data_IF_748873251703
#
_entry.id   IF_748873251703
#
_cell.length_a   1.000
_cell.length_b   1.000
_cell.length_c   1.000
_cell.angle_alpha   90.00
_cell.angle_beta   90.00
_cell.angle_gamma   90.00
#
_symmetry.space_group_name_H-M   'P 1'
#
loop_
_entity.id
_entity.type
_entity.pdbx_description
1 polymer ?
2 non-polymer ?
3 water ?
#
# COMPACT_ATOMS: atom_id res chain seq x y z
N UNK A 1 -17.33 1.95 -31.09
CA UNK A 1 -16.73 3.03 -30.34
C UNK A 1 -16.25 2.64 -28.96
N UNK A 2 -14.99 3.02 -28.62
CA UNK A 2 -14.33 2.75 -27.33
C UNK A 2 -15.09 3.37 -26.14
N UNK A 3 -15.20 2.63 -25.01
CA UNK A 3 -15.89 3.11 -23.81
C UNK A 3 -15.19 4.36 -23.27
N UNK A 4 -15.92 5.50 -23.26
CA UNK A 4 -15.40 6.77 -22.76
C UNK A 4 -15.93 7.01 -21.35
N UNK A 5 -15.04 7.31 -20.40
CA UNK A 5 -15.41 7.53 -19.00
C UNK A 5 -15.34 9.00 -18.65
N UNK A 6 -16.42 9.52 -18.04
CA UNK A 6 -16.56 10.92 -17.60
C UNK A 6 -17.20 10.96 -16.22
N UNK A 7 -17.00 12.08 -15.51
CA UNK A 7 -17.50 12.37 -14.17
C UNK A 7 -19.01 12.19 -13.97
N UNK A 8 -19.80 12.51 -14.99
CA UNK A 8 -21.26 12.44 -14.95
C UNK A 8 -21.87 11.01 -15.08
N UNK A 9 -21.00 10.00 -15.19
CA UNK A 9 -21.39 8.59 -15.24
C UNK A 9 -21.35 7.99 -13.81
N UNK A 10 -21.04 8.84 -12.81
CA UNK A 10 -20.92 8.49 -11.39
C UNK A 10 -21.80 9.32 -10.46
N UNK A 11 -22.35 8.67 -9.43
CA UNK A 11 -23.10 9.30 -8.35
C UNK A 11 -22.07 9.47 -7.23
N UNK A 12 -22.00 10.67 -6.64
CA UNK A 12 -21.01 11.00 -5.62
C UNK A 12 -21.64 10.91 -4.27
N UNK A 13 -21.38 9.78 -3.55
CA UNK A 13 -22.04 9.42 -2.30
C UNK A 13 -21.47 9.83 -0.97
N UNK A 14 -20.17 9.52 -0.70
CA UNK A 14 -19.55 9.80 0.60
C UNK A 14 -18.12 10.29 0.47
N UNK A 15 -17.70 11.20 1.38
CA UNK A 15 -16.32 11.67 1.39
C UNK A 15 -15.51 10.71 2.24
N UNK A 16 -14.46 10.14 1.69
CA UNK A 16 -13.69 9.20 2.50
C UNK A 16 -12.43 9.80 3.06
N UNK A 17 -11.89 10.74 2.31
CA UNK A 17 -10.66 11.46 2.63
C UNK A 17 -10.56 12.72 1.80
N UNK A 18 -9.86 13.72 2.34
CA UNK A 18 -9.74 15.04 1.74
C UNK A 18 -8.42 15.69 2.15
N UNK A 19 -7.74 16.27 1.18
CA UNK A 19 -6.46 16.95 1.42
C UNK A 19 -6.10 18.01 0.39
N UNK A 20 -4.84 18.43 0.45
CA UNK A 20 -4.24 19.47 -0.38
C UNK A 20 -4.35 19.19 -1.89
N UNK A 21 -4.00 17.97 -2.32
CA UNK A 21 -4.01 17.55 -3.72
C UNK A 21 -5.39 17.17 -4.26
N UNK A 22 -6.34 16.93 -3.37
CA UNK A 22 -7.69 16.57 -3.76
C UNK A 22 -8.47 15.80 -2.72
N UNK A 23 -9.37 14.93 -3.19
CA UNK A 23 -10.22 14.15 -2.30
C UNK A 23 -10.55 12.74 -2.80
N UNK A 24 -11.02 11.88 -1.88
CA UNK A 24 -11.42 10.53 -2.28
C UNK A 24 -12.90 10.44 -2.01
N UNK A 25 -13.67 10.02 -3.00
CA UNK A 25 -15.13 9.87 -2.79
C UNK A 25 -15.56 8.46 -3.12
N UNK A 26 -16.48 7.91 -2.31
CA UNK A 26 -17.17 6.64 -2.60
C UNK A 26 -18.21 6.99 -3.70
N UNK A 27 -18.08 6.33 -4.85
CA UNK A 27 -18.93 6.56 -6.03
C UNK A 27 -19.67 5.29 -6.47
N UNK A 28 -20.72 5.47 -7.30
CA UNK A 28 -21.45 4.39 -7.94
C UNK A 28 -21.56 4.73 -9.42
N UNK A 29 -21.24 3.75 -10.29
CA UNK A 29 -21.37 3.93 -11.74
C UNK A 29 -22.85 3.70 -12.04
N UNK A 30 -23.55 4.75 -12.50
CA UNK A 30 -25.01 4.71 -12.78
C UNK A 30 -25.41 3.52 -13.66
N UNK A 31 -24.68 3.32 -14.78
CA UNK A 31 -24.94 2.25 -15.74
C UNK A 31 -24.88 0.82 -15.18
N UNK A 32 -23.95 0.54 -14.23
CA UNK A 32 -23.78 -0.83 -13.72
C UNK A 32 -24.25 -1.09 -12.29
N UNK A 33 -24.44 -0.02 -11.51
CA UNK A 33 -24.78 -0.13 -10.10
C UNK A 33 -23.60 -0.56 -9.21
N UNK A 34 -22.36 -0.53 -9.76
CA UNK A 34 -21.11 -0.90 -9.09
C UNK A 34 -20.47 0.27 -8.37
N UNK A 35 -19.85 -0.01 -7.22
CA UNK A 35 -19.22 0.98 -6.38
C UNK A 35 -17.70 1.00 -6.50
N UNK A 36 -17.12 2.22 -6.48
CA UNK A 36 -15.68 2.50 -6.57
C UNK A 36 -15.27 3.65 -5.65
N UNK A 37 -13.95 3.84 -5.44
CA UNK A 37 -13.41 4.94 -4.66
C UNK A 37 -12.69 5.77 -5.67
N UNK A 38 -13.26 6.94 -5.97
CA UNK A 38 -12.66 7.83 -6.96
C UNK A 38 -11.75 8.76 -6.25
N UNK A 39 -10.50 8.79 -6.69
CA UNK A 39 -9.53 9.74 -6.17
C UNK A 39 -9.49 10.83 -7.25
N UNK A 40 -9.88 12.07 -6.84
CA UNK A 40 -9.94 13.26 -7.69
C UNK A 40 -8.79 14.19 -7.29
N UNK A 41 -7.91 14.46 -8.25
CA UNK A 41 -6.73 15.29 -8.07
C UNK A 41 -6.78 16.58 -8.90
N UNK A 42 -6.59 17.71 -8.19
CA UNK A 42 -6.57 19.06 -8.75
C UNK A 42 -5.28 19.22 -9.55
N UNK A 43 -5.39 19.21 -10.89
CA UNK A 43 -4.28 19.30 -11.83
C UNK A 43 -3.26 20.39 -11.46
N UNK A 44 -3.78 21.54 -10.95
CA UNK A 44 -2.99 22.68 -10.49
C UNK A 44 -2.11 22.36 -9.26
N UNK A 45 -2.67 21.72 -8.22
CA UNK A 45 -1.92 21.36 -6.99
C UNK A 45 -0.83 20.31 -7.23
N UNK A 46 -1.04 19.41 -8.23
CA UNK A 46 -0.05 18.39 -8.63
C UNK A 46 1.11 19.10 -9.37
N UNK A 47 0.76 19.96 -10.37
CA UNK A 47 1.68 20.77 -11.19
C UNK A 47 2.51 21.75 -10.34
N UNK A 48 1.87 22.42 -9.37
CA UNK A 48 2.51 23.39 -8.48
C UNK A 48 3.47 22.77 -7.48
N UNK A 49 3.18 21.54 -7.00
CA UNK A 49 4.00 20.91 -5.97
C UNK A 49 5.08 19.93 -6.49
N UNK A 50 5.25 19.87 -7.84
CA UNK A 50 6.22 19.00 -8.53
C UNK A 50 5.95 17.49 -8.20
N UNK A 51 4.64 17.10 -8.25
CA UNK A 51 4.16 15.73 -7.99
C UNK A 51 3.68 15.04 -9.27
N UNK A 52 3.93 15.65 -10.44
CA UNK A 52 3.57 15.15 -11.77
C UNK A 52 4.28 13.83 -12.05
N UNK A 53 5.57 13.75 -11.68
CA UNK A 53 6.41 12.54 -11.88
C UNK A 53 5.76 11.35 -11.13
N UNK A 54 5.37 11.61 -9.87
CA UNK A 54 4.75 10.67 -8.95
C UNK A 54 3.39 10.18 -9.44
N UNK A 55 2.52 11.14 -9.86
CA UNK A 55 1.17 10.88 -10.36
C UNK A 55 1.19 9.96 -11.57
N UNK A 56 2.15 10.19 -12.48
CA UNK A 56 2.30 9.45 -13.71
C UNK A 56 2.89 8.09 -13.46
N UNK A 57 3.79 7.99 -12.47
CA UNK A 57 4.39 6.72 -12.01
C UNK A 57 3.24 5.84 -11.47
N UNK A 58 2.34 6.44 -10.65
CA UNK A 58 1.16 5.80 -10.07
C UNK A 58 0.28 5.25 -11.18
N UNK A 59 -0.11 6.09 -12.17
CA UNK A 59 -0.94 5.67 -13.29
C UNK A 59 -0.31 4.53 -14.10
N UNK A 60 1.01 4.61 -14.40
CA UNK A 60 1.76 3.59 -15.14
C UNK A 60 1.76 2.26 -14.40
N UNK A 61 2.13 2.29 -13.09
CA UNK A 61 2.16 1.06 -12.27
C UNK A 61 0.76 0.45 -12.17
N UNK A 62 -0.26 1.30 -11.97
CA UNK A 62 -1.66 0.86 -11.85
C UNK A 62 -2.16 0.20 -13.15
N UNK A 63 -1.81 0.78 -14.31
CA UNK A 63 -2.18 0.22 -15.61
C UNK A 63 -1.43 -1.11 -15.85
N UNK A 64 -0.15 -1.17 -15.49
CA UNK A 64 0.70 -2.33 -15.74
C UNK A 64 0.70 -3.46 -14.69
N UNK A 65 -0.10 -3.35 -13.62
CA UNK A 65 -0.08 -4.37 -12.58
C UNK A 65 -1.42 -5.05 -12.33
N UNK A 66 -1.36 -6.32 -11.98
CA UNK A 66 -2.56 -7.09 -11.68
C UNK A 66 -2.18 -8.15 -10.70
N UNK A 67 -2.57 -7.92 -9.46
CA UNK A 67 -2.32 -8.86 -8.38
C UNK A 67 -3.50 -8.76 -7.41
N UNK A 68 -3.95 -9.88 -6.81
CA UNK A 68 -5.08 -9.77 -5.84
C UNK A 68 -4.86 -8.82 -4.66
N UNK A 69 -3.61 -8.55 -4.25
CA UNK A 69 -3.33 -7.68 -3.10
C UNK A 69 -2.77 -6.30 -3.49
N UNK A 70 -2.91 -5.95 -4.77
CA UNK A 70 -2.57 -4.63 -5.22
C UNK A 70 -3.83 -4.07 -5.61
N UNK A 71 -4.09 -2.89 -5.14
CA UNK A 71 -5.28 -2.15 -5.47
C UNK A 71 -5.40 -2.01 -7.02
N UNK A 72 -6.57 -2.28 -7.55
CA UNK A 72 -6.75 -2.25 -8.99
C UNK A 72 -7.44 -0.98 -9.46
N UNK A 73 -6.94 -0.45 -10.58
CA UNK A 73 -7.47 0.72 -11.26
C UNK A 73 -8.50 0.24 -12.30
N UNK A 74 -9.75 0.69 -12.16
CA UNK A 74 -10.83 0.33 -13.08
C UNK A 74 -10.78 1.32 -14.25
N UNK A 75 -10.92 2.64 -13.99
CA UNK A 75 -10.78 3.65 -15.01
C UNK A 75 -9.92 4.79 -14.51
N UNK A 76 -9.18 5.46 -15.42
CA UNK A 76 -8.49 6.71 -15.15
C UNK A 76 -8.80 7.67 -16.28
N UNK A 77 -9.35 8.84 -15.94
CA UNK A 77 -9.76 9.82 -16.92
C UNK A 77 -9.52 11.23 -16.42
N UNK A 78 -9.57 12.21 -17.32
CA UNK A 78 -9.25 13.58 -16.96
C UNK A 78 -10.14 14.63 -17.59
N UNK A 79 -10.32 15.74 -16.87
CA UNK A 79 -11.03 16.95 -17.28
C UNK A 79 -9.92 18.01 -17.43
N UNK A 80 -10.26 19.27 -17.81
CA UNK A 80 -9.26 20.34 -17.95
C UNK A 80 -8.54 20.64 -16.62
N UNK A 81 -9.29 20.57 -15.51
CA UNK A 81 -8.79 20.87 -14.16
C UNK A 81 -8.66 19.65 -13.20
N UNK A 82 -9.07 18.43 -13.63
CA UNK A 82 -9.02 17.27 -12.73
C UNK A 82 -8.42 15.98 -13.29
N UNK A 83 -7.80 15.18 -12.39
CA UNK A 83 -7.23 13.86 -12.64
C UNK A 83 -8.04 12.90 -11.78
N UNK A 84 -8.67 11.91 -12.43
CA UNK A 84 -9.59 10.95 -11.81
C UNK A 84 -9.12 9.52 -11.88
N UNK A 85 -8.90 8.90 -10.69
CA UNK A 85 -8.54 7.48 -10.53
C UNK A 85 -9.78 6.79 -9.96
N UNK A 86 -10.39 5.90 -10.75
CA UNK A 86 -11.55 5.11 -10.34
C UNK A 86 -10.95 3.80 -9.88
N UNK A 87 -10.87 3.68 -8.55
CA UNK A 87 -10.21 2.57 -7.88
C UNK A 87 -11.20 1.58 -7.35
N UNK A 88 -10.76 0.33 -7.25
CA UNK A 88 -11.46 -0.77 -6.62
C UNK A 88 -11.81 -0.27 -5.19
N UNK A 89 -13.07 -0.37 -4.77
CA UNK A 89 -13.45 0.13 -3.45
C UNK A 89 -13.11 -0.88 -2.33
N UNK A 90 -12.20 -0.49 -1.40
CA UNK A 90 -11.82 -1.41 -0.32
C UNK A 90 -12.71 -1.15 0.89
N UNK A 91 -13.81 -1.95 1.05
CA UNK A 91 -14.84 -1.75 2.10
C UNK A 91 -14.34 -1.95 3.49
N UNK A 92 -13.24 -2.67 3.64
CA UNK A 92 -12.69 -2.89 4.96
C UNK A 92 -11.98 -1.70 5.55
N UNK A 93 -11.81 -0.63 4.80
CA UNK A 93 -11.15 0.57 5.31
C UNK A 93 -9.65 0.39 5.46
N UNK A 94 -9.03 1.34 6.10
CA UNK A 94 -7.60 1.33 6.33
C UNK A 94 -7.21 0.32 7.43
N UNK A 95 -6.10 -0.40 7.26
CA UNK A 95 -5.63 -1.32 8.29
C UNK A 95 -5.27 -0.55 9.58
N UNK A 96 -4.86 0.71 9.46
CA UNK A 96 -4.56 1.53 10.63
C UNK A 96 -5.82 1.74 11.46
N UNK A 97 -7.00 1.92 10.81
CA UNK A 97 -8.26 2.07 11.54
C UNK A 97 -8.42 0.86 12.44
N UNK A 98 -8.20 -0.35 11.89
CA UNK A 98 -8.36 -1.64 12.56
C UNK A 98 -7.32 -1.95 13.63
N UNK A 99 -6.03 -1.63 13.38
CA UNK A 99 -4.94 -1.86 14.34
C UNK A 99 -4.99 -0.83 15.48
N UNK A 100 -5.36 0.44 15.17
CA UNK A 100 -5.51 1.54 16.13
C UNK A 100 -6.52 1.21 17.24
N UNK A 101 -7.50 0.37 16.92
CA UNK A 101 -8.59 -0.10 17.80
C UNK A 101 -8.31 -1.43 18.48
N UNK A 102 -7.71 -2.38 17.76
CA UNK A 102 -7.37 -3.67 18.34
C UNK A 102 -6.05 -3.57 19.16
N UNK A 103 -5.27 -2.45 18.99
CA UNK A 103 -3.94 -2.16 19.58
C UNK A 103 -2.84 -3.06 18.94
N UNK A 104 -3.04 -4.41 18.96
CA UNK A 104 -2.20 -5.49 18.43
C UNK A 104 -3.05 -6.47 17.63
N UNK A 105 -2.41 -7.25 16.74
CA UNK A 105 -3.05 -8.36 16.03
C UNK A 105 -2.38 -9.61 16.58
N UNK A 106 -3.05 -10.76 16.45
CA UNK A 106 -2.49 -12.04 16.87
C UNK A 106 -1.43 -12.43 15.84
N UNK A 107 -0.43 -13.25 16.24
CA UNK A 107 0.63 -13.73 15.32
C UNK A 107 0.02 -14.28 14.03
N UNK A 108 -1.10 -15.04 14.15
CA UNK A 108 -1.87 -15.65 13.06
C UNK A 108 -2.51 -14.62 12.12
N UNK A 109 -2.92 -13.47 12.68
CA UNK A 109 -3.53 -12.37 11.91
C UNK A 109 -2.43 -11.63 11.09
N UNK A 110 -1.31 -11.26 11.73
CA UNK A 110 -0.17 -10.61 11.07
C UNK A 110 0.49 -11.55 10.05
N UNK A 111 0.45 -12.88 10.32
CA UNK A 111 0.94 -13.98 9.48
C UNK A 111 0.21 -13.90 8.16
N UNK A 112 -1.13 -13.87 8.23
CA UNK A 112 -2.03 -13.79 7.11
C UNK A 112 -1.80 -12.51 6.31
N UNK A 113 -1.64 -11.35 6.98
CA UNK A 113 -1.44 -10.09 6.26
C UNK A 113 -0.06 -9.99 5.65
N UNK A 114 0.96 -10.42 6.40
CA UNK A 114 2.35 -10.37 5.98
C UNK A 114 2.61 -11.23 4.77
N UNK A 115 1.94 -12.39 4.70
CA UNK A 115 2.00 -13.35 3.61
C UNK A 115 1.37 -12.77 2.34
N UNK A 116 0.27 -12.01 2.50
CA UNK A 116 -0.38 -11.31 1.39
C UNK A 116 0.51 -10.18 0.87
N UNK A 117 1.12 -9.40 1.76
CA UNK A 117 2.06 -8.34 1.36
C UNK A 117 3.29 -8.94 0.63
N UNK A 118 3.83 -10.08 1.15
CA UNK A 118 4.94 -10.83 0.57
C UNK A 118 4.59 -11.25 -0.84
N UNK A 119 3.40 -11.81 -1.02
CA UNK A 119 2.90 -12.22 -2.32
C UNK A 119 2.94 -11.04 -3.31
N UNK A 120 2.33 -9.89 -2.94
CA UNK A 120 2.27 -8.68 -3.76
C UNK A 120 3.63 -8.09 -4.13
N UNK A 121 4.55 -7.99 -3.16
CA UNK A 121 5.89 -7.45 -3.38
C UNK A 121 6.76 -8.41 -4.20
N UNK A 122 6.59 -9.75 -4.04
CA UNK A 122 7.34 -10.74 -4.81
C UNK A 122 6.97 -10.54 -6.27
N UNK A 123 5.68 -10.33 -6.54
CA UNK A 123 5.18 -10.06 -7.88
C UNK A 123 5.78 -8.74 -8.45
N UNK A 124 5.73 -7.61 -7.70
CA UNK A 124 6.26 -6.35 -8.25
C UNK A 124 7.74 -6.45 -8.63
N UNK A 125 8.55 -7.09 -7.76
CA UNK A 125 9.98 -7.33 -7.91
C UNK A 125 10.29 -8.29 -9.07
N UNK A 126 9.84 -9.56 -8.94
CA UNK A 126 10.11 -10.65 -9.87
C UNK A 126 9.42 -10.50 -11.23
N UNK A 127 8.20 -10.01 -11.25
CA UNK A 127 7.47 -9.94 -12.50
C UNK A 127 7.51 -8.61 -13.20
N UNK A 128 7.38 -7.52 -12.43
CA UNK A 128 7.21 -6.21 -13.01
C UNK A 128 8.45 -5.37 -12.96
N UNK A 129 9.51 -5.86 -12.31
CA UNK A 129 10.78 -5.17 -12.06
C UNK A 129 10.59 -3.78 -11.37
N UNK A 130 9.54 -3.65 -10.52
CA UNK A 130 9.17 -2.43 -9.77
C UNK A 130 9.56 -2.57 -8.30
N UNK A 131 10.20 -1.51 -7.70
CA UNK A 131 10.47 -1.45 -6.26
C UNK A 131 9.43 -0.48 -5.71
N UNK A 132 8.66 -0.93 -4.74
CA UNK A 132 7.55 -0.18 -4.17
C UNK A 132 7.96 1.05 -3.32
N UNK A 133 8.94 0.88 -2.42
CA UNK A 133 9.53 1.97 -1.57
C UNK A 133 8.64 2.67 -0.52
N UNK A 134 7.32 2.54 -0.58
CA UNK A 134 6.47 3.26 0.36
C UNK A 134 5.64 2.34 1.28
N UNK A 135 6.17 1.14 1.63
CA UNK A 135 5.46 0.22 2.50
C UNK A 135 5.41 0.72 3.96
N UNK A 136 4.20 1.08 4.38
CA UNK A 136 3.84 1.62 5.69
C UNK A 136 2.39 1.22 5.94
N UNK A 137 1.99 1.14 7.22
CA UNK A 137 0.64 0.77 7.65
C UNK A 137 -0.44 1.59 6.92
N UNK A 138 -0.13 2.89 6.67
CA UNK A 138 -0.91 3.94 6.02
C UNK A 138 -1.36 3.56 4.59
N UNK A 139 -0.60 2.71 3.91
CA UNK A 139 -0.91 2.30 2.53
C UNK A 139 -1.54 0.89 2.46
N UNK A 140 -1.96 0.36 3.57
CA UNK A 140 -2.58 -0.97 3.62
C UNK A 140 -4.05 -0.83 3.93
N UNK A 141 -4.89 -1.46 3.14
CA UNK A 141 -6.32 -1.43 3.37
C UNK A 141 -6.83 -2.88 3.38
N UNK A 142 -8.13 -3.06 3.68
CA UNK A 142 -8.74 -4.38 3.67
C UNK A 142 -9.87 -4.34 2.66
N UNK A 143 -10.00 -5.37 1.83
CA UNK A 143 -11.16 -5.41 0.93
C UNK A 143 -12.44 -5.87 1.73
N UNK A 144 -13.57 -6.02 1.06
CA UNK A 144 -14.81 -6.45 1.71
C UNK A 144 -14.69 -7.87 2.36
N UNK A 145 -13.72 -8.73 1.91
CA UNK A 145 -13.51 -10.07 2.50
C UNK A 145 -12.48 -10.16 3.59
N UNK A 146 -11.68 -9.10 3.78
CA UNK A 146 -10.65 -9.13 4.80
C UNK A 146 -9.28 -9.44 4.25
N UNK A 147 -9.13 -9.36 2.94
CA UNK A 147 -7.83 -9.54 2.27
C UNK A 147 -7.18 -8.16 2.12
N UNK A 148 -5.86 -8.11 2.24
CA UNK A 148 -5.01 -6.94 2.12
C UNK A 148 -5.13 -6.26 0.75
N UNK A 149 -5.07 -4.93 0.73
CA UNK A 149 -4.94 -4.14 -0.50
C UNK A 149 -3.80 -3.13 -0.29
N UNK A 150 -2.77 -3.18 -1.09
CA UNK A 150 -1.67 -2.23 -1.00
C UNK A 150 -2.04 -1.08 -1.95
N UNK A 151 -1.95 0.14 -1.46
CA UNK A 151 -2.31 1.33 -2.21
C UNK A 151 -1.13 2.24 -2.40
N UNK A 152 -1.30 3.31 -3.22
CA UNK A 152 -0.30 4.38 -3.39
C UNK A 152 1.02 3.97 -4.04
N UNK A 153 1.02 4.02 -5.36
CA UNK A 153 2.09 3.61 -6.25
C UNK A 153 3.00 4.72 -6.79
N UNK A 154 2.80 5.95 -6.31
CA UNK A 154 3.57 7.11 -6.70
C UNK A 154 5.05 7.00 -6.38
N UNK A 155 5.41 6.39 -5.25
CA UNK A 155 6.82 6.23 -4.84
C UNK A 155 7.54 5.01 -5.43
N UNK A 156 6.94 4.39 -6.46
CA UNK A 156 7.51 3.22 -7.13
C UNK A 156 8.69 3.62 -8.01
N UNK A 157 9.64 2.69 -8.16
CA UNK A 157 10.75 2.85 -9.08
C UNK A 157 10.67 1.66 -10.02
N UNK A 158 10.45 1.97 -11.31
CA UNK A 158 10.34 0.98 -12.39
C UNK A 158 11.72 0.66 -12.99
N UNK A 159 11.80 -0.42 -13.77
CA UNK A 159 13.01 -0.88 -14.43
C UNK A 159 14.14 -1.30 -13.51
N UNK A 160 13.82 -2.11 -12.48
CA UNK A 160 14.80 -2.64 -11.52
C UNK A 160 14.79 -4.18 -11.58
N UNK A 161 15.66 -4.74 -12.44
CA UNK A 161 15.85 -6.19 -12.63
C UNK A 161 17.11 -6.57 -11.92
N UNK A 162 17.07 -7.68 -11.15
CA UNK A 162 18.20 -8.18 -10.37
C UNK A 162 18.67 -7.17 -9.30
N UNK A 163 19.96 -7.22 -8.96
CA UNK A 163 20.59 -6.36 -7.96
C UNK A 163 20.69 -4.89 -8.29
N UNK A 164 19.90 -4.41 -9.29
CA UNK A 164 19.85 -3.00 -9.73
C UNK A 164 19.59 -2.02 -8.59
N UNK A 165 20.20 -0.82 -8.67
CA UNK A 165 20.13 0.17 -7.59
C UNK A 165 19.33 1.44 -7.90
N UNK A 166 18.90 2.13 -6.83
CA UNK A 166 18.14 3.38 -6.87
C UNK A 166 18.90 4.42 -6.05
N UNK A 167 18.61 5.72 -6.28
CA UNK A 167 19.25 6.86 -5.60
C UNK A 167 18.29 7.79 -4.85
N UNK A 169 15.66 9.82 -2.45
CA UNK A 169 15.41 9.86 -1.01
C UNK A 169 13.91 10.09 -0.82
N UNK A 170 13.16 9.00 -0.55
CA UNK A 170 11.71 9.03 -0.41
C UNK A 170 11.21 8.06 0.65
N UNK A 171 9.96 8.25 1.07
CA UNK A 171 9.29 7.41 2.06
C UNK A 171 8.90 8.20 3.28
N UNK A 172 8.25 7.53 4.24
CA UNK A 172 7.84 8.18 5.48
C UNK A 172 8.96 8.05 6.50
N UNK A 173 9.48 9.20 7.04
CA UNK A 173 10.60 9.16 8.01
C UNK A 173 10.68 7.93 8.91
N UNK A 174 9.56 7.62 9.59
CA UNK A 174 9.43 6.48 10.50
C UNK A 174 9.65 5.09 9.88
N UNK A 175 9.51 4.97 8.54
CA UNK A 175 9.59 3.69 7.81
C UNK A 175 10.85 3.52 6.96
N UNK A 176 11.56 4.63 6.70
CA UNK A 176 12.83 4.69 5.96
C UNK A 176 13.84 3.65 6.40
N UNK A 177 14.34 2.85 5.46
CA UNK A 177 15.35 1.81 5.67
C UNK A 177 16.72 2.43 6.03
N UNK A 178 17.61 1.71 6.77
CA UNK A 178 18.95 2.26 7.09
C UNK A 178 19.73 2.75 5.86
N UNK A 179 19.89 1.91 4.83
CA UNK A 179 20.55 2.19 3.53
C UNK A 179 20.07 3.45 2.85
N UNK A 180 18.78 3.78 3.03
CA UNK A 180 18.15 4.99 2.46
C UNK A 180 18.67 6.23 3.22
N UNK A 181 18.71 6.12 4.56
CA UNK A 181 19.18 7.17 5.45
C UNK A 181 20.70 7.42 5.28
N UNK A 182 21.49 6.33 5.14
CA UNK A 182 22.93 6.40 4.89
C UNK A 182 23.26 7.00 3.51
N UNK A 183 22.19 7.32 2.73
CA UNK A 183 22.21 7.96 1.39
C UNK A 183 23.02 7.19 0.32
N UNK A 184 23.00 5.85 0.41
CA UNK A 184 23.73 4.97 -0.51
C UNK A 184 23.06 4.90 -1.90
N UNK A 185 23.22 3.75 -2.57
CA UNK A 185 22.61 3.39 -3.83
C UNK A 185 21.99 2.04 -3.47
N UNK A 186 20.71 2.10 -3.02
CA UNK A 186 19.93 0.97 -2.48
C UNK A 186 19.18 0.13 -3.53
N UNK A 187 18.86 -1.11 -3.14
CA UNK A 187 18.15 -2.06 -3.98
C UNK A 187 16.77 -2.41 -3.43
N UNK A 188 16.12 -3.38 -4.07
CA UNK A 188 14.80 -3.95 -3.77
C UNK A 188 14.56 -4.39 -2.32
N UNK A 189 15.64 -4.57 -1.54
CA UNK A 189 15.57 -4.99 -0.14
C UNK A 189 14.92 -3.97 0.81
N UNK A 190 14.78 -2.69 0.38
CA UNK A 190 14.07 -1.64 1.13
C UNK A 190 12.60 -2.07 1.38
N UNK A 191 11.99 -2.83 0.42
CA UNK A 191 10.61 -3.30 0.59
C UNK A 191 10.51 -4.31 1.74
N UNK A 192 11.57 -5.12 1.98
CA UNK A 192 11.58 -6.08 3.10
C UNK A 192 11.81 -5.42 4.44
N UNK A 193 12.54 -4.31 4.44
CA UNK A 193 12.65 -3.51 5.65
C UNK A 193 11.19 -3.08 5.99
N UNK A 194 10.49 -2.48 5.00
CA UNK A 194 9.11 -2.04 5.10
C UNK A 194 8.22 -3.11 5.68
N UNK A 195 8.38 -4.33 5.18
CA UNK A 195 7.63 -5.47 5.66
C UNK A 195 7.82 -5.72 7.18
N UNK A 196 9.06 -5.57 7.65
CA UNK A 196 9.45 -5.74 9.05
C UNK A 196 8.82 -4.70 9.94
N UNK A 197 8.90 -3.40 9.57
CA UNK A 197 8.25 -2.31 10.29
C UNK A 197 6.72 -2.59 10.41
N UNK A 198 6.01 -2.94 9.27
CA UNK A 198 4.57 -3.21 9.31
C UNK A 198 4.19 -4.43 10.11
N UNK A 199 4.99 -5.47 10.04
CA UNK A 199 4.65 -6.66 10.80
C UNK A 199 4.97 -6.47 12.29
N UNK A 200 5.97 -5.60 12.62
CA UNK A 200 6.29 -5.28 14.01
C UNK A 200 5.09 -4.52 14.61
N UNK A 201 4.64 -3.42 13.96
CA UNK A 201 3.45 -2.59 14.26
C UNK A 201 2.23 -3.53 14.48
N UNK A 202 2.11 -4.58 13.64
CA UNK A 202 1.02 -5.53 13.71
C UNK A 202 0.98 -6.37 14.99
N UNK A 203 2.03 -7.18 15.19
CA UNK A 203 2.17 -8.11 16.31
C UNK A 203 2.59 -7.50 17.65
N UNK A 204 3.15 -6.27 17.64
CA UNK A 204 3.66 -5.59 18.83
C UNK A 204 2.81 -4.42 19.32
N UNK A 205 2.12 -3.72 18.41
CA UNK A 205 1.26 -2.57 18.74
C UNK A 205 1.91 -1.22 18.69
N UNK A 206 3.18 -1.15 18.33
CA UNK A 206 3.89 0.14 18.23
C UNK A 206 5.00 0.01 17.18
N UNK A 207 5.51 1.15 16.68
CA UNK A 207 6.60 1.21 15.71
C UNK A 207 7.89 0.68 16.38
N UNK A 208 8.81 -0.03 15.67
CA UNK A 208 10.04 -0.49 16.34
C UNK A 208 10.99 0.66 16.64
N UNK A 209 10.88 1.78 15.90
CA UNK A 209 11.71 2.96 16.15
C UNK A 209 10.87 4.22 16.10
N UNK A 210 10.81 4.95 17.25
CA UNK A 210 10.11 6.22 17.36
C UNK A 210 10.69 7.26 18.32
N UNK A 211 10.72 8.52 17.84
CA UNK A 211 11.09 9.77 18.49
C UNK A 211 10.58 10.91 17.60
N UNK A 212 9.94 11.93 18.22
CA UNK A 212 9.37 13.11 17.54
C UNK A 212 10.38 13.92 16.73
N UNK A 213 11.65 13.96 17.18
CA UNK A 213 12.74 14.65 16.47
C UNK A 213 13.32 13.66 15.47
N UNK A 214 13.34 14.06 14.17
CA UNK A 214 13.81 13.24 13.04
C UNK A 214 15.23 12.69 13.20
N UNK A 215 16.18 13.52 13.70
CA UNK A 215 17.59 13.17 13.95
C UNK A 215 17.71 11.95 14.87
N UNK A 216 17.05 12.00 16.04
CA UNK A 216 17.07 10.94 17.04
C UNK A 216 16.43 9.63 16.53
N UNK A 217 15.28 9.74 15.80
CA UNK A 217 14.55 8.60 15.21
C UNK A 217 15.48 7.80 14.29
N UNK A 218 16.24 8.51 13.44
CA UNK A 218 17.18 7.92 12.48
C UNK A 218 18.24 7.04 13.16
N UNK A 219 18.82 7.54 14.29
CA UNK A 219 19.84 6.89 15.12
C UNK A 219 19.34 5.54 15.64
N UNK A 220 18.05 5.47 16.03
CA UNK A 220 17.42 4.24 16.50
C UNK A 220 17.33 3.24 15.33
N UNK A 221 16.90 3.74 14.14
CA UNK A 221 16.78 2.90 12.93
C UNK A 221 18.19 2.37 12.60
N UNK A 222 19.18 3.28 12.54
CA UNK A 222 20.58 2.96 12.28
C UNK A 222 21.23 2.06 13.32
N UNK A 223 20.96 2.27 14.64
CA UNK A 223 21.66 1.49 15.67
C UNK A 223 20.93 0.53 16.61
N UNK A 224 19.76 0.91 17.13
CA UNK A 224 19.02 0.13 18.13
C UNK A 224 18.63 -1.28 17.72
N UNK A 225 19.02 -2.26 18.55
CA UNK A 225 18.61 -3.65 18.39
C UNK A 225 17.17 -3.65 18.94
N UNK A 226 16.21 -4.05 18.09
CA UNK A 226 14.78 -4.04 18.37
C UNK A 226 14.32 -4.70 19.65
N UNK A 227 13.54 -3.96 20.47
CA UNK A 227 12.98 -4.45 21.72
C UNK A 227 11.73 -5.28 21.40
N UNK A 228 11.37 -6.24 22.25
CA UNK A 228 10.25 -7.13 21.98
C UNK A 228 9.33 -7.44 23.18
N UNK A 229 8.06 -7.83 22.91
CA UNK A 229 7.18 -8.25 24.02
C UNK A 229 7.39 -9.70 24.43
N UNK A 230 7.17 -10.01 25.73
CA UNK A 230 7.33 -11.35 26.32
C UNK A 230 6.34 -12.36 25.71
N UNK A 231 5.17 -11.88 25.27
CA UNK A 231 4.08 -12.68 24.67
C UNK A 231 4.46 -13.17 23.27
N UNK A 232 5.29 -12.38 22.57
CA UNK A 232 5.73 -12.69 21.21
C UNK A 232 6.67 -13.88 21.20
N UNK A 233 6.35 -14.85 20.36
CA UNK A 233 7.16 -16.06 20.22
C UNK A 233 8.55 -15.82 19.62
N UNK A 234 9.39 -16.87 19.51
CA UNK A 234 10.73 -16.67 18.93
C UNK A 234 10.74 -16.49 17.41
N UNK A 235 9.93 -17.29 16.67
CA UNK A 235 9.79 -17.25 15.20
C UNK A 235 9.50 -15.82 14.72
N UNK A 236 8.54 -15.13 15.37
CA UNK A 236 8.19 -13.74 15.09
C UNK A 236 9.34 -12.79 15.43
N UNK A 237 10.09 -13.07 16.53
CA UNK A 237 11.25 -12.23 16.90
C UNK A 237 12.37 -12.39 15.85
N UNK A 238 12.52 -13.64 15.32
CA UNK A 238 13.51 -13.94 14.30
C UNK A 238 13.15 -13.17 13.01
N UNK A 239 11.90 -13.36 12.51
CA UNK A 239 11.39 -12.69 11.31
C UNK A 239 11.65 -11.20 11.42
N UNK A 240 11.23 -10.60 12.54
CA UNK A 240 11.39 -9.18 12.76
C UNK A 240 12.82 -8.72 12.77
N UNK A 241 13.70 -9.42 13.55
CA UNK A 241 15.15 -9.10 13.56
C UNK A 241 15.69 -9.32 12.15
N UNK A 242 15.30 -10.45 11.54
CA UNK A 242 15.62 -10.80 10.15
C UNK A 242 15.36 -9.67 9.15
N UNK A 243 14.09 -9.17 9.07
CA UNK A 243 13.73 -8.09 8.12
C UNK A 243 14.26 -6.77 8.60
N UNK A 244 14.48 -6.65 9.91
CA UNK A 244 15.01 -5.40 10.43
C UNK A 244 16.55 -5.35 10.65
N UNK A 245 17.31 -6.16 9.88
CA UNK A 245 18.78 -6.12 9.88
C UNK A 245 19.15 -4.81 9.20
N UNK A 246 20.03 -4.02 9.82
CA UNK A 246 20.44 -2.72 9.29
C UNK A 246 21.14 -2.80 7.93
N UNK A 247 21.81 -3.94 7.63
CA UNK A 247 22.54 -4.14 6.37
C UNK A 247 21.64 -4.87 5.37
N UNK A 248 21.29 -4.23 4.22
CA UNK A 248 20.39 -4.90 3.26
C UNK A 248 20.89 -6.25 2.80
N UNK A 249 22.24 -6.40 2.68
CA UNK A 249 22.89 -7.64 2.28
C UNK A 249 22.63 -8.73 3.31
N UNK A 250 22.69 -8.38 4.61
CA UNK A 250 22.46 -9.30 5.72
C UNK A 250 20.99 -9.66 5.85
N UNK A 251 20.12 -8.62 5.71
CA UNK A 251 18.66 -8.69 5.82
C UNK A 251 17.99 -9.85 5.12
N UNK A 252 16.96 -10.42 5.76
CA UNK A 252 16.12 -11.47 5.20
C UNK A 252 15.42 -10.85 3.98
N UNK A 253 15.63 -11.49 2.83
CA UNK A 253 15.16 -11.06 1.52
C UNK A 253 16.16 -10.19 0.76
N UNK A 254 17.28 -9.87 1.39
CA UNK A 254 18.30 -9.03 0.79
C UNK A 254 19.19 -9.76 -0.20
N UNK A 255 19.02 -11.09 -0.24
CA UNK A 255 19.78 -11.99 -1.10
C UNK A 255 19.22 -12.10 -2.50
N UNK A 256 19.93 -12.87 -3.37
CA UNK A 256 19.47 -13.00 -4.78
C UNK A 256 18.18 -13.78 -4.96
N UNK A 257 17.77 -14.60 -3.97
CA UNK A 257 16.49 -15.30 -4.13
C UNK A 257 15.30 -14.36 -3.75
N UNK A 258 15.62 -13.14 -3.30
CA UNK A 258 14.70 -12.05 -2.97
C UNK A 258 13.63 -12.48 -1.98
N UNK A 259 12.34 -12.61 -2.40
CA UNK A 259 11.22 -12.98 -1.51
C UNK A 259 11.25 -14.44 -1.05
N UNK A 260 11.97 -15.31 -1.79
CA UNK A 260 12.08 -16.73 -1.47
C UNK A 260 12.73 -16.91 -0.09
N UNK A 261 13.70 -16.03 0.26
CA UNK A 261 14.39 -15.96 1.54
C UNK A 261 13.36 -15.78 2.68
N UNK A 262 12.38 -14.85 2.51
CA UNK A 262 11.29 -14.58 3.46
C UNK A 262 10.27 -15.73 3.49
N UNK A 263 9.80 -16.18 2.33
CA UNK A 263 8.82 -17.26 2.23
C UNK A 263 9.22 -18.56 2.94
N UNK A 264 10.54 -18.82 3.05
CA UNK A 264 11.13 -20.01 3.65
C UNK A 264 11.39 -19.87 5.14
N UNK A 265 11.26 -18.63 5.70
CA UNK A 265 11.51 -18.39 7.12
C UNK A 265 10.49 -19.15 7.95
N UNK A 266 10.97 -19.68 9.11
CA UNK A 266 10.23 -20.50 10.08
C UNK A 266 8.85 -19.92 10.45
N UNK A 267 8.75 -18.59 10.60
CA UNK A 267 7.46 -17.96 10.90
C UNK A 267 6.36 -18.31 9.84
N UNK A 268 6.78 -18.56 8.57
CA UNK A 268 5.87 -18.85 7.47
C UNK A 268 5.66 -20.31 7.15
N UNK A 269 6.23 -21.20 8.01
CA UNK A 269 6.13 -22.65 7.88
C UNK A 269 4.68 -23.16 7.78
N UNK A 270 4.46 -24.06 6.82
CA UNK A 270 3.15 -24.63 6.55
C UNK A 270 2.35 -23.91 5.50
N UNK A 271 2.64 -22.60 5.26
CA UNK A 271 1.87 -21.83 4.26
C UNK A 271 2.25 -22.25 2.83
N UNK A 272 1.23 -22.46 1.97
CA UNK A 272 1.51 -22.76 0.56
C UNK A 272 1.39 -21.44 -0.16
N UNK A 273 2.51 -20.98 -0.71
CA UNK A 273 2.62 -19.68 -1.38
C UNK A 273 1.79 -19.50 -2.62
N UNK A 274 1.44 -20.60 -3.27
CA UNK A 274 0.54 -20.56 -4.41
C UNK A 274 -0.90 -20.34 -3.87
N UNK A 275 -1.17 -20.76 -2.61
CA UNK A 275 -2.48 -20.60 -1.98
C UNK A 275 -2.68 -19.18 -1.41
N UNK A 276 -1.58 -18.54 -0.97
CA UNK A 276 -1.58 -17.17 -0.46
C UNK A 276 -2.15 -16.32 -1.59
N UNK A 277 -1.55 -16.48 -2.77
CA UNK A 277 -1.91 -15.82 -3.99
C UNK A 277 -3.38 -16.05 -4.31
N UNK A 278 -3.82 -17.31 -4.24
CA UNK A 278 -5.15 -17.77 -4.62
C UNK A 278 -6.31 -17.40 -3.71
N UNK A 279 -6.05 -16.65 -2.60
CA UNK A 279 -7.09 -16.24 -1.62
C UNK A 279 -7.78 -17.49 -1.07
N UNK A 280 -7.00 -18.59 -0.99
CA UNK A 280 -7.43 -19.90 -0.51
C UNK A 280 -7.30 -19.90 1.00
N UNK A 281 -6.43 -19.00 1.52
CA UNK A 281 -6.22 -18.76 2.94
C UNK A 281 -7.44 -17.94 3.41
N UNK A 282 -8.12 -18.40 4.48
CA UNK A 282 -9.31 -17.72 5.02
C UNK A 282 -8.91 -16.54 5.92
N UNK A 283 -9.49 -15.33 5.68
CA UNK A 283 -9.08 -14.15 6.45
C UNK A 283 -9.39 -14.25 7.94
N UNK A 284 -8.54 -13.72 8.84
CA UNK A 284 -8.84 -13.84 10.26
C UNK A 284 -9.92 -12.85 10.72
N UNK A 285 -10.21 -11.85 9.89
CA UNK A 285 -11.24 -10.88 10.21
C UNK A 285 -12.08 -10.62 9.00
N UNK A 286 -13.38 -10.74 9.17
CA UNK A 286 -14.30 -10.46 8.09
C UNK A 286 -14.98 -9.10 8.32
N UNK A 287 -14.71 -8.07 7.48
CA UNK A 287 -15.37 -6.77 7.65
C UNK A 287 -16.87 -6.97 7.69
N UNK A 288 -17.52 -6.31 8.67
CA UNK A 288 -18.94 -6.53 8.93
C UNK A 288 -19.87 -5.57 8.27
N UNK A 289 -19.49 -5.06 7.10
CA UNK A 289 -20.25 -4.11 6.27
C UNK A 289 -21.60 -4.69 5.82
N UNK A 290 -22.68 -3.93 6.00
CA UNK A 290 -24.01 -4.37 5.59
C UNK A 290 -24.21 -4.19 4.09
N UNK A 291 -23.65 -3.11 3.51
CA UNK A 291 -23.71 -2.76 2.08
C UNK A 291 -22.42 -2.04 1.67
N UNK A 292 -22.30 -1.63 0.40
CA UNK A 292 -21.13 -0.91 -0.06
C UNK A 292 -21.14 0.54 0.43
N UNK A 293 -22.30 1.05 0.83
CA UNK A 293 -22.39 2.41 1.38
C UNK A 293 -22.07 2.44 2.89
N UNK A 294 -21.93 1.25 3.51
CA UNK A 294 -21.57 1.12 4.92
C UNK A 294 -20.10 1.56 5.07
N UNK A 295 -19.89 2.76 5.65
CA UNK A 295 -18.59 3.37 5.87
C UNK A 295 -18.13 3.33 7.30
N UNK A 296 -18.54 2.29 8.02
CA UNK A 296 -18.19 2.02 9.41
C UNK A 296 -16.68 1.93 9.69
N UNK A 297 -15.87 1.54 8.66
CA UNK A 297 -14.43 1.39 8.86
C UNK A 297 -13.65 2.54 8.29
N UNK A 298 -14.35 3.65 8.10
CA UNK A 298 -13.81 4.91 7.59
C UNK A 298 -13.97 6.05 8.63
N UNK A 299 -13.12 7.08 8.49
CA UNK A 299 -13.04 8.24 9.36
C UNK A 299 -14.28 9.12 9.25
N UNK A 300 -15.03 9.24 10.37
CA UNK A 300 -16.24 10.08 10.48
C UNK A 300 -15.97 11.55 10.12
N UNK A 301 -14.74 12.04 10.40
CA UNK A 301 -14.27 13.40 10.08
C UNK A 301 -14.48 13.72 8.59
N UNK A 302 -14.47 12.70 7.72
CA UNK A 302 -14.70 12.90 6.30
C UNK A 302 -16.12 12.48 5.90
N UNK A 303 -16.55 11.28 6.34
CA UNK A 303 -17.85 10.72 5.97
C UNK A 303 -19.03 11.61 6.29
N UNK A 304 -19.02 12.27 7.48
CA UNK A 304 -20.10 13.17 7.94
C UNK A 304 -20.23 14.44 7.11
N UNK A 305 -19.10 14.94 6.53
CA UNK A 305 -19.02 16.14 5.68
C UNK A 305 -19.89 16.04 4.45
N UNK A 306 -20.42 17.19 4.00
CA UNK A 306 -21.26 17.29 2.81
C UNK A 306 -20.34 17.42 1.61
N UNK A 307 -20.61 16.66 0.51
CA UNK A 307 -19.79 16.73 -0.70
C UNK A 307 -20.12 17.99 -1.50
N UNK A 308 -19.10 18.82 -1.72
CA UNK A 308 -19.16 20.08 -2.48
C UNK A 308 -17.97 20.17 -3.43
N UNK A 309 -18.25 20.28 -4.75
CA UNK A 309 -17.24 20.40 -5.80
C UNK A 309 -16.47 21.73 -5.64
N UNK A 310 -15.13 21.63 -5.56
CA UNK A 310 -14.17 22.72 -5.38
C UNK A 310 -13.98 23.59 -6.62
N UNK A 328 0.80 21.99 -20.37
CA UNK A 328 -0.14 21.65 -19.29
C UNK A 328 -0.87 20.32 -19.53
N UNK A 329 -1.57 20.21 -20.67
CA UNK A 329 -2.37 19.06 -21.08
C UNK A 329 -1.55 17.89 -21.65
N UNK A 330 -0.39 18.19 -22.30
CA UNK A 330 0.49 17.18 -22.90
C UNK A 330 1.23 16.34 -21.85
N UNK A 331 1.37 16.89 -20.61
CA UNK A 331 2.01 16.26 -19.47
C UNK A 331 1.35 14.95 -19.08
N UNK A 332 0.00 14.95 -18.97
CA UNK A 332 -0.80 13.80 -18.57
C UNK A 332 -1.30 13.01 -19.78
N UNK A 333 -0.38 12.71 -20.72
CA UNK A 333 -0.62 12.01 -21.97
C UNK A 333 -1.16 10.60 -21.82
N UNK A 334 -0.37 9.73 -21.21
CA UNK A 334 -0.70 8.31 -21.05
C UNK A 334 -1.47 8.02 -19.75
N UNK A 335 -2.14 9.05 -19.19
CA UNK A 335 -2.89 8.93 -17.95
C UNK A 335 -4.17 8.11 -18.09
N UNK A 336 -4.95 8.36 -19.16
CA UNK A 336 -6.23 7.72 -19.36
C UNK A 336 -6.15 6.21 -19.51
N UNK A 337 -7.15 5.51 -18.92
CA UNK A 337 -7.24 4.05 -18.97
C UNK A 337 -8.63 3.51 -18.73
N UNK A 338 -8.94 2.37 -19.37
CA UNK A 338 -10.16 1.60 -19.16
C UNK A 338 -9.70 0.13 -18.96
N UNK A 339 -10.11 -0.49 -17.87
CA UNK A 339 -9.72 -1.86 -17.60
C UNK A 339 -10.48 -2.82 -18.50
N UNK A 340 -9.86 -3.96 -18.80
CA UNK A 340 -10.45 -5.02 -19.62
C UNK A 340 -11.32 -5.99 -18.80
N UNK A 341 -11.29 -5.87 -17.44
CA UNK A 341 -12.05 -6.70 -16.51
C UNK A 341 -13.37 -6.06 -16.10
N UNK A 342 -14.35 -6.88 -15.68
CA UNK A 342 -15.70 -6.46 -15.23
C UNK A 342 -15.76 -6.35 -13.70
N UNK A 343 -16.71 -5.57 -13.20
CA UNK A 343 -16.91 -5.37 -11.75
C UNK A 343 -16.11 -4.21 -11.16
#
# INVERSE_FOLDING_TARGET
GSLRVTMNEFEYLKLLGKGTFGKVILVKEKATGRYYAMKILKKEVIVAKDEVAHTLTESRVLQNSRHPFLTALKYSFQTHDRLCFVMEYANGGELFFHLSRERVFSEDRARFYGAEIVSALDYLHSEKNVVYRDLKLENLMLDKDGHIKITDFGLCKEGIKDGATMKXFCGTPEYLAPEVLEDNDYGRAVDWWGLGVVMYEMMCGRLPFYNQDHEKLFELILMEEIRFPRTLGPEAKSLLSGLLKKDPKQRLGGGPSDAKEIMQHRFFAGIVWQHVYEKKLSPPFKPQVTSEVDTRYFDEEFTAQMITITPPDQDDSMECVDSERREEQEMFRDFDYIADWEG
#
